data_IF_715952947174
#
_entry.id   IF_715952947174
#
_cell.length_a   1.000
_cell.length_b   1.000
_cell.length_c   1.000
_cell.angle_alpha   90.00
_cell.angle_beta   90.00
_cell.angle_gamma   90.00
#
_symmetry.space_group_name_H-M   'P 1'
#
loop_
_entity.id
_entity.type
_entity.pdbx_description
1 polymer ?
#
# COMPACT_ATOMS: atom_id res chain seq x y z
N UNK A 1 21.23 -47.82 42.12
CA UNK A 1 21.83 -46.48 41.98
C UNK A 1 22.10 -46.08 40.10
N UNK A 2 21.07 -45.92 39.57
CA UNK A 2 19.36 -45.14 40.15
C UNK A 2 20.06 -43.59 40.81
N UNK A 3 19.18 -42.48 39.97
CA UNK A 3 19.55 -41.37 39.66
C UNK A 3 19.90 -40.80 38.59
N UNK A 4 19.46 -39.77 37.57
CA UNK A 4 18.09 -39.36 37.43
C UNK A 4 17.55 -38.96 36.24
N UNK A 5 16.58 -39.09 36.09
CA UNK A 5 16.40 -37.91 34.83
C UNK A 5 16.64 -36.90 35.01
N UNK A 6 17.02 -35.97 33.67
CA UNK A 6 16.60 -34.81 33.49
C UNK A 6 16.13 -34.81 31.70
N UNK A 7 15.32 -34.74 31.65
CA UNK A 7 14.50 -34.15 30.47
C UNK A 7 14.54 -32.74 30.49
N UNK A 8 15.15 -31.96 29.41
CA UNK A 8 15.38 -30.37 29.03
C UNK A 8 14.11 -30.28 28.42
N UNK A 9 13.00 -29.61 28.95
CA UNK A 9 12.21 -29.20 28.52
C UNK A 9 12.02 -28.74 27.29
N UNK A 10 10.95 -28.71 26.75
CA UNK A 10 10.95 -27.67 25.35
C UNK A 10 10.31 -26.34 25.77
N UNK A 11 11.14 -25.14 25.33
CA UNK A 11 11.25 -24.24 25.61
C UNK A 11 10.19 -23.75 24.55
N UNK A 12 8.83 -23.65 25.02
CA UNK A 12 8.14 -22.51 24.36
C UNK A 12 8.51 -21.49 23.50
N UNK A 13 9.00 -21.19 22.63
CA UNK A 13 9.80 -19.68 22.09
C UNK A 13 7.72 -19.23 21.99
N UNK A 14 7.61 -18.43 23.05
CA UNK A 14 6.41 -16.86 22.82
C UNK A 14 5.39 -16.71 21.48
N UNK A 15 4.82 -17.03 21.62
CA UNK A 15 3.77 -16.45 20.33
C UNK A 15 3.23 -15.35 20.38
N UNK A 16 4.18 -14.06 21.10
CA UNK A 16 4.01 -12.46 20.90
C UNK A 16 3.93 -11.89 19.62
N UNK A 17 4.45 -12.72 18.82
CA UNK A 17 4.36 -11.64 17.48
C UNK A 17 3.11 -11.54 16.76
N UNK A 18 1.82 -11.84 17.12
CA UNK A 18 0.27 -11.59 16.85
C UNK A 18 -0.09 -9.95 16.72
N UNK A 19 -0.20 -9.57 18.37
CA UNK A 19 -0.24 -8.33 18.64
C UNK A 19 0.18 -7.08 18.52
N UNK A 20 1.66 -7.20 17.79
CA UNK A 20 2.51 -5.99 18.12
C UNK A 20 2.43 -6.16 15.90
N UNK A 21 1.68 -7.17 15.97
CA UNK A 21 1.54 -6.80 13.75
C UNK A 21 0.54 -6.06 13.75
N UNK A 22 -0.65 -6.72 14.46
CA UNK A 22 -2.58 -5.66 14.77
C UNK A 22 -2.08 -4.65 15.04
N UNK A 23 -1.43 -4.62 16.14
CA UNK A 23 -1.25 -3.18 16.35
C UNK A 23 -0.89 -2.44 15.05
N UNK A 24 0.42 -2.43 14.67
CA UNK A 24 1.34 -1.44 13.79
C UNK A 24 0.10 -1.31 12.28
N UNK A 25 -1.03 -2.66 12.12
CA UNK A 25 -1.45 -2.52 11.17
C UNK A 25 -2.92 -1.76 11.46
N UNK A 26 -3.31 -1.57 12.44
CA UNK A 26 -4.49 -1.07 12.61
C UNK A 26 -3.97 0.66 12.77
N UNK A 27 -2.64 0.92 13.51
CA UNK A 27 -2.22 2.64 13.40
C UNK A 27 -1.99 2.83 11.86
N UNK A 28 -1.35 2.42 10.84
CA UNK A 28 -1.30 2.37 9.45
C UNK A 28 -2.41 2.49 8.74
N UNK A 29 -3.23 1.66 9.35
CA UNK A 29 -5.15 2.07 8.61
C UNK A 29 -5.19 3.35 8.88
N UNK A 30 -5.41 3.71 10.71
CA UNK A 30 -5.87 5.12 10.72
C UNK A 30 -4.97 6.10 10.29
N UNK A 31 -3.59 5.91 9.98
CA UNK A 31 -3.38 6.77 9.65
C UNK A 31 -3.87 7.29 8.00
N UNK A 32 -4.20 6.53 7.27
CA UNK A 32 -4.52 6.40 5.85
C UNK A 32 -5.58 6.72 5.90
N UNK A 33 -6.32 6.91 7.30
CA UNK A 33 -8.21 7.68 7.02
C UNK A 33 -7.69 9.25 7.24
N UNK A 34 -6.39 9.24 7.82
CA UNK A 34 -6.42 10.70 7.88
C UNK A 34 -5.93 11.34 6.65
N UNK A 35 -5.48 10.98 5.88
CA UNK A 35 -4.63 11.17 4.79
C UNK A 35 -5.91 11.86 3.64
N UNK A 36 -5.68 12.74 2.79
CA UNK A 36 -6.32 13.46 1.65
C UNK A 36 -6.59 12.31 0.71
N UNK A 37 -7.43 11.54 0.06
CA UNK A 37 -8.00 10.54 -0.58
C UNK A 37 -8.93 11.17 -2.15
N UNK A 38 -8.49 10.62 -3.00
CA UNK A 38 -9.31 10.91 -4.58
C UNK A 38 -10.34 10.90 -4.40
N UNK A 39 -11.16 11.71 -4.48
CA UNK A 39 -12.72 11.27 -4.52
C UNK A 39 -13.57 9.89 -5.07
N UNK A 40 -14.13 9.45 -4.51
CA UNK A 40 -14.27 8.02 -5.25
C UNK A 40 -15.38 8.10 -6.63
N UNK A 41 -15.70 9.54 -6.53
CA UNK A 41 -17.16 9.90 -7.75
C UNK A 41 -15.74 10.50 -8.84
N UNK A 42 -14.79 11.09 -8.81
CA UNK A 42 -13.91 11.14 -9.26
C UNK A 42 -13.62 10.51 -10.27
N UNK A 43 -13.09 9.28 -9.42
CA UNK A 43 -12.46 7.88 -10.01
C UNK A 43 -13.25 7.45 -10.73
N UNK A 44 -14.67 7.01 -10.34
CA UNK A 44 -15.99 6.23 -11.23
C UNK A 44 -16.14 7.34 -12.34
N UNK A 45 -16.06 8.88 -12.60
CA UNK A 45 -16.05 9.53 -13.90
C UNK A 45 -15.08 8.90 -14.84
N UNK A 46 -13.52 8.79 -14.37
CA UNK A 46 -12.62 9.13 -15.07
C UNK A 46 -12.70 7.76 -15.91
N UNK A 47 -12.65 6.37 -14.90
CA UNK A 47 -12.94 5.25 -15.62
C UNK A 47 -14.23 5.36 -16.55
N UNK A 48 -15.56 5.39 -16.38
CA UNK A 48 -16.45 5.53 -17.13
C UNK A 48 -15.77 6.58 -18.53
N UNK A 49 -15.37 7.25 -18.44
CA UNK A 49 -14.98 8.07 -19.71
C UNK A 49 -13.97 7.23 -21.05
N UNK A 50 -12.75 6.35 -19.91
CA UNK A 50 -12.20 5.27 -20.57
C UNK A 50 -13.04 3.88 -21.07
N UNK A 51 -14.16 3.96 -20.63
CA UNK A 51 -14.88 2.39 -21.01
C UNK A 51 -15.53 2.47 -22.47
N UNK A 52 -14.67 1.48 -23.34
CA UNK A 52 -15.21 1.66 -24.74
C UNK A 52 -17.09 1.11 -24.99
N UNK A 53 -17.53 0.22 -23.92
CA UNK A 53 -18.48 0.07 -24.35
C UNK A 53 -19.58 0.55 -23.01
N UNK A 54 -20.45 1.66 -24.11
CA UNK A 54 -21.39 2.17 -23.01
C UNK A 54 -22.53 1.26 -22.57
N UNK A 55 -22.63 1.49 -20.89
CA UNK A 55 -23.28 0.78 -19.80
C UNK A 55 -22.58 -0.12 -19.28
N UNK A 56 -21.42 0.29 -19.30
CA UNK A 56 -20.12 -0.89 -18.39
C UNK A 56 -20.54 -0.24 -17.00
N UNK A 57 -20.46 -1.17 -16.07
CA UNK A 57 -20.58 -0.85 -15.12
C UNK A 57 -19.21 -1.79 -13.91
N UNK A 58 -19.23 -0.61 -13.21
CA UNK A 58 -18.07 -1.33 -12.05
C UNK A 58 -18.98 -1.64 -10.43
N UNK A 59 -18.42 -2.68 -9.66
CA UNK A 59 -19.10 -2.49 -8.54
C UNK A 59 -18.90 -2.15 -7.43
N UNK A 60 -19.30 -1.57 -6.60
CA UNK A 60 -18.74 -1.13 -5.53
C UNK A 60 -17.27 -1.15 -4.63
N UNK A 61 -17.45 -2.60 -4.79
CA UNK A 61 -15.80 -3.23 -3.94
C UNK A 61 -14.24 -2.80 -5.59
N UNK A 62 -15.10 -3.03 -6.41
CA UNK A 62 -14.47 -3.26 -7.74
C UNK A 62 -14.11 -1.46 -7.39
N UNK A 63 -14.44 -0.38 -6.91
CA UNK A 63 -14.31 0.83 -7.11
C UNK A 63 -13.54 0.91 -5.99
N UNK A 64 -13.49 0.53 -4.84
CA UNK A 64 -12.69 0.68 -3.47
C UNK A 64 -11.49 0.07 -3.69
N UNK A 65 -11.75 -1.32 -4.48
CA UNK A 65 -10.22 -1.43 -5.05
C UNK A 65 -9.57 -0.36 -6.15
N UNK A 66 -9.81 0.13 -6.92
CA UNK A 66 -9.71 0.78 -7.58
C UNK A 66 -8.77 1.95 -7.28
N UNK A 67 -9.76 2.71 -5.61
CA UNK A 67 -8.90 3.37 -5.27
C UNK A 67 -7.96 3.53 -4.17
N UNK A 68 -8.00 2.38 -3.71
CA UNK A 68 -6.64 2.19 -3.42
C UNK A 68 -5.47 1.51 -4.36
N UNK A 69 -5.50 1.20 -5.26
CA UNK A 69 -4.54 1.41 -6.32
C UNK A 69 -4.23 2.67 -6.73
N UNK A 70 -5.32 3.61 -7.20
CA UNK A 70 -4.73 5.02 -7.80
C UNK A 70 -4.22 5.74 -6.45
N UNK A 71 -4.69 5.49 -5.20
CA UNK A 71 -3.76 6.37 -4.03
C UNK A 71 -2.01 5.81 -3.81
N UNK A 72 -2.14 4.43 -4.18
CA UNK A 72 -0.41 3.39 -3.77
C UNK A 72 0.27 4.29 -4.57
N UNK A 73 -0.73 4.11 -6.55
CA UNK A 73 0.36 4.88 -7.25
C UNK A 73 0.79 6.47 -7.15
N UNK A 74 -0.07 7.19 -7.06
CA UNK A 74 0.19 8.37 -6.80
C UNK A 74 1.44 8.52 -5.83
N UNK A 75 1.10 7.99 -4.55
CA UNK A 75 2.31 7.76 -3.36
C UNK A 75 3.37 7.35 -3.93
N UNK A 76 3.56 5.92 -4.54
CA UNK A 76 4.87 5.37 -4.71
C UNK A 76 5.63 6.35 -6.08
N UNK A 77 4.68 7.23 -7.37
CA UNK A 77 5.36 8.54 -8.23
C UNK A 77 6.18 9.24 -7.06
N UNK A 78 5.66 9.84 -5.50
CA UNK A 78 5.72 10.57 -5.20
C UNK A 78 7.27 10.52 -4.18
N UNK A 79 7.06 9.11 -3.95
CA UNK A 79 8.49 8.95 -3.41
C UNK A 79 8.99 8.54 -4.04
N UNK A 80 9.00 8.04 -4.95
CA UNK A 80 10.20 7.79 -5.78
C UNK A 80 11.30 8.90 -6.56
N UNK A 81 10.24 9.92 -7.35
CA UNK A 81 10.70 10.90 -7.32
C UNK A 81 11.63 11.69 -6.44
N UNK A 82 10.83 11.62 -4.86
CA UNK A 82 12.16 12.55 -3.70
C UNK A 82 13.30 11.77 -3.38
N UNK A 83 13.42 10.52 -3.90
CA UNK A 83 14.51 9.47 -4.22
C UNK A 83 15.51 10.18 -5.03
N UNK A 84 15.13 10.20 -6.43
CA UNK A 84 15.70 10.90 -7.62
C UNK A 84 16.03 12.49 -7.22
N UNK A 85 15.47 13.09 -6.30
CA UNK A 85 15.64 14.49 -6.82
C UNK A 85 17.35 14.72 -5.67
N UNK A 86 17.95 15.38 -6.40
CA UNK A 86 19.13 16.03 -6.20
C UNK A 86 19.11 16.83 -4.70
N UNK A 87 18.21 17.91 -4.76
CA UNK A 87 17.64 18.93 -3.95
C UNK A 87 17.16 20.08 -4.01
N UNK A 88 16.20 20.16 -2.96
CA UNK A 88 14.72 21.51 -2.84
C UNK A 88 13.51 20.52 -3.63
N UNK A 89 13.14 21.30 -4.16
CA UNK A 89 11.54 20.88 -4.78
C UNK A 89 11.45 19.85 -5.67
N UNK A 90 10.60 19.21 -5.96
CA UNK A 90 10.50 17.64 -6.68
C UNK A 90 10.88 18.90 -8.55
N UNK A 91 10.96 18.53 -9.20
CA UNK A 91 11.36 18.74 -10.71
C UNK A 91 10.33 17.56 -11.64
N UNK A 92 10.74 18.15 -12.98
CA UNK A 92 9.56 17.42 -13.65
C UNK A 92 10.65 15.94 -14.04
N UNK A 93 12.16 16.66 -14.08
CA UNK A 93 12.87 15.84 -14.74
C UNK A 93 13.25 14.60 -13.71
N UNK A 94 12.85 14.67 -12.16
CA UNK A 94 12.84 13.18 -11.09
C UNK A 94 11.73 12.59 -11.63
N UNK A 95 10.26 12.71 -12.00
CA UNK A 95 9.99 12.49 -12.38
C UNK A 95 9.90 11.00 -13.86
N UNK A 96 10.22 11.79 -15.01
CA UNK A 96 10.54 11.09 -15.95
C UNK A 96 11.68 10.38 -16.09
N UNK A 97 12.58 9.90 -14.91
CA UNK A 97 13.25 9.52 -14.84
C UNK A 97 13.04 8.10 -14.27
N UNK A 98 11.95 8.28 -13.15
CA UNK A 98 11.37 6.86 -12.45
C UNK A 98 10.02 6.40 -13.45
N UNK A 99 9.57 7.35 -14.59
CA UNK A 99 8.41 6.94 -15.10
C UNK A 99 8.32 5.60 -15.91
N UNK A 100 9.50 5.27 -16.47
CA UNK A 100 9.49 3.88 -17.07
C UNK A 100 9.49 2.96 -16.15
N UNK A 101 10.02 2.85 -14.98
CA UNK A 101 10.19 1.91 -14.10
C UNK A 101 8.44 1.90 -13.17
N UNK A 102 8.45 2.62 -12.94
CA UNK A 102 6.85 3.41 -12.41
C UNK A 102 5.92 2.37 -12.86
N UNK A 103 6.08 2.84 -14.26
CA UNK A 103 5.15 2.21 -15.22
C UNK A 103 5.47 0.56 -15.53
N UNK A 104 6.29 0.32 -14.93
CA UNK A 104 6.36 -1.52 -15.21
C UNK A 104 5.65 -2.10 -14.45
N UNK A 105 5.60 -1.65 -12.86
CA UNK A 105 5.60 -2.31 -11.52
C UNK A 105 4.12 -2.29 -11.08
N UNK A 106 3.35 -2.01 -11.78
CA UNK A 106 1.70 -1.13 -11.74
C UNK A 106 1.09 -2.22 -13.07
#
# INVERSE_FOLDING_TARGET
MDEERDGDELEGGDGGGGDEVEEVLEEEEEEEEEREKIPPELLTRILHEFFEKEGTRITRDANAAVARYMDVFVREAIARAAVERASGFLEVEDLEKIAPQLLMDL
#
